data_IF_124290965578
#
_entry.id   IF_124290965578
#
_cell.length_a   1.000
_cell.length_b   1.000
_cell.length_c   1.000
_cell.angle_alpha   90.00
_cell.angle_beta   90.00
_cell.angle_gamma   90.00
#
_symmetry.space_group_name_H-M   'P 1'
#
loop_
_entity.id
_entity.type
_entity.pdbx_description
1 polymer ?
#
# COMPACT_ATOMS: atom_id res chain seq x y z
N UNK A 1 32.27 -7.32 0.30
CA UNK A 1 32.60 -7.16 1.60
C UNK A 1 31.93 -7.48 2.61
N UNK A 2 32.11 -8.19 3.55
CA UNK A 2 31.27 -8.83 4.65
C UNK A 2 31.36 -8.27 5.83
N UNK A 3 30.27 -7.49 5.98
CA UNK A 3 29.69 -6.43 6.89
C UNK A 3 29.27 -7.67 8.28
N UNK A 4 30.24 -7.27 9.04
CA UNK A 4 30.22 -7.95 10.63
C UNK A 4 29.29 -7.38 11.90
N UNK A 5 29.41 -6.05 11.16
CA UNK A 5 28.88 -5.00 12.51
C UNK A 5 27.54 -4.50 12.27
N UNK A 6 26.24 -4.47 13.39
CA UNK A 6 25.20 -4.24 12.56
C UNK A 6 24.74 -2.86 12.39
N UNK A 7 25.73 -1.67 12.90
CA UNK A 7 25.58 -0.66 12.45
C UNK A 7 25.67 -0.08 10.79
N UNK A 8 26.88 -1.07 10.13
CA UNK A 8 26.96 -1.26 8.52
C UNK A 8 25.97 -1.70 8.11
N UNK A 9 25.74 -2.67 8.33
CA UNK A 9 24.11 -3.41 8.06
C UNK A 9 23.28 -2.42 7.78
N UNK A 10 22.90 -1.84 8.55
CA UNK A 10 21.79 -1.22 8.86
C UNK A 10 22.29 0.06 7.87
N UNK A 11 23.35 1.33 7.88
CA UNK A 11 23.59 2.05 6.78
C UNK A 11 24.03 1.53 5.50
N UNK A 12 23.92 0.08 5.60
CA UNK A 12 23.91 -0.40 3.82
C UNK A 12 22.55 -0.24 3.26
N UNK A 13 21.54 -0.73 4.39
CA UNK A 13 20.02 -1.57 3.78
C UNK A 13 19.27 0.31 3.77
N UNK A 14 20.07 1.36 4.33
CA UNK A 14 18.93 2.80 4.68
C UNK A 14 19.67 3.26 3.39
N UNK A 15 20.97 3.17 2.69
CA UNK A 15 21.71 3.67 2.01
C UNK A 15 20.63 3.15 0.23
N UNK A 16 20.74 2.08 0.13
CA UNK A 16 19.98 1.36 -0.61
C UNK A 16 18.43 1.93 -0.77
N UNK A 17 17.51 1.83 0.12
CA UNK A 17 16.63 2.46 0.37
C UNK A 17 15.95 3.88 -0.05
N UNK A 18 17.17 4.64 0.18
CA UNK A 18 17.72 5.79 -0.10
C UNK A 18 17.63 6.13 -1.59
N UNK A 19 18.58 4.91 -2.25
CA UNK A 19 18.87 5.33 -3.73
C UNK A 19 17.57 4.79 -4.28
N UNK A 20 16.53 3.70 -3.92
CA UNK A 20 15.30 3.02 -4.39
C UNK A 20 14.19 3.91 -4.54
N UNK A 21 14.23 4.95 -3.88
CA UNK A 21 13.20 6.13 -3.63
C UNK A 21 13.40 7.66 -4.08
N UNK A 22 14.81 7.96 -4.11
CA UNK A 22 15.30 8.93 -4.88
C UNK A 22 14.60 9.33 -5.77
N UNK A 23 13.92 8.99 -6.63
CA UNK A 23 13.33 9.26 -7.70
C UNK A 23 12.03 10.31 -7.26
N UNK A 24 11.34 9.98 -5.99
CA UNK A 24 10.21 10.73 -5.83
C UNK A 24 10.30 11.81 -4.59
N UNK A 25 11.29 12.69 -4.52
CA UNK A 25 11.89 13.41 -3.62
C UNK A 25 11.43 15.07 -4.76
N UNK A 26 11.68 15.07 -5.52
CA UNK A 26 11.51 16.17 -6.84
C UNK A 26 10.44 17.41 -6.79
N UNK A 27 9.33 16.59 -6.49
CA UNK A 27 7.98 17.40 -6.73
C UNK A 27 7.84 18.24 -5.17
N UNK A 28 7.79 19.69 -4.98
CA UNK A 28 6.94 20.68 -4.06
C UNK A 28 6.44 21.09 -5.03
N UNK A 29 5.46 20.63 -5.46
CA UNK A 29 4.11 21.37 -5.85
C UNK A 29 3.12 21.52 -4.73
N UNK A 30 3.35 22.79 -4.23
CA UNK A 30 2.87 23.35 -3.07
C UNK A 30 1.23 23.71 -3.76
N UNK A 31 0.18 22.40 -3.89
CA UNK A 31 -1.11 22.83 -4.14
C UNK A 31 -2.17 22.73 -3.04
N UNK A 32 -2.10 24.38 -2.23
CA UNK A 32 -2.96 25.12 -2.07
C UNK A 32 -4.15 25.41 -2.54
N UNK A 33 -4.55 24.03 -3.03
CA UNK A 33 -6.12 24.27 -3.93
C UNK A 33 -6.75 24.47 -2.66
N UNK A 34 -8.26 25.17 -2.68
CA UNK A 34 -9.56 24.99 -2.33
C UNK A 34 -9.52 23.56 -2.38
N UNK A 35 -10.14 23.02 -1.39
CA UNK A 35 -10.65 21.88 -1.57
C UNK A 35 -12.52 21.82 -1.58
N UNK A 36 -12.39 21.82 -2.58
CA UNK A 36 -13.91 22.16 -3.09
C UNK A 36 -14.86 20.74 -3.29
N UNK A 37 -14.03 19.51 -3.45
CA UNK A 37 -15.44 18.42 -3.28
C UNK A 37 -14.99 17.78 -1.88
N UNK A 38 -16.64 17.74 -1.47
CA UNK A 38 -17.63 17.56 -0.46
C UNK A 38 -17.19 16.04 -0.07
N UNK A 39 -16.45 15.59 0.01
CA UNK A 39 -15.97 14.00 0.60
C UNK A 39 -16.61 14.23 1.78
N UNK A 40 -17.75 13.22 2.38
CA UNK A 40 -18.49 12.99 4.04
C UNK A 40 -17.18 12.76 4.67
N UNK A 41 -17.51 13.17 5.91
CA UNK A 41 -16.66 12.93 7.09
C UNK A 41 -16.68 11.48 7.10
N UNK A 42 -15.55 10.77 7.94
CA UNK A 42 -15.07 9.68 8.27
C UNK A 42 -16.21 9.46 9.35
N UNK A 43 -17.13 8.05 9.08
CA UNK A 43 -17.83 7.17 9.83
C UNK A 43 -17.28 6.81 11.28
N UNK A 44 -18.59 6.50 11.88
CA UNK A 44 -17.88 5.15 13.05
C UNK A 44 -18.10 4.21 12.97
N UNK A 45 -19.00 3.85 11.92
CA UNK A 45 -19.34 2.45 11.21
C UNK A 45 -17.97 1.82 10.31
N UNK A 46 -17.32 2.63 9.87
CA UNK A 46 -16.19 2.41 8.83
C UNK A 46 -15.01 2.26 9.66
N UNK A 47 -14.69 2.83 10.80
CA UNK A 47 -13.90 2.53 11.61
C UNK A 47 -14.06 1.09 12.38
N UNK A 48 -14.91 1.33 13.27
CA UNK A 48 -15.57 -0.52 13.40
C UNK A 48 -15.43 -1.15 12.56
N UNK A 49 -15.91 -1.33 10.96
CA UNK A 49 -15.49 -1.81 9.80
C UNK A 49 -14.04 -2.64 9.59
N UNK A 50 -13.19 -1.28 9.56
CA UNK A 50 -11.88 -1.40 9.37
C UNK A 50 -11.35 -2.27 10.75
N UNK A 51 -11.64 -1.60 11.71
CA UNK A 51 -11.10 -2.63 13.10
C UNK A 51 -11.39 -4.55 12.98
N UNK A 52 -12.55 -4.72 12.60
CA UNK A 52 -12.99 -5.67 12.33
C UNK A 52 -11.94 -6.70 11.13
N UNK A 53 -11.56 -5.52 10.26
CA UNK A 53 -11.31 -6.63 8.82
C UNK A 53 -9.50 -6.76 9.34
N UNK A 54 -9.23 -5.82 10.44
CA UNK A 54 -7.69 -6.56 10.60
C UNK A 54 -7.65 -7.74 11.46
N UNK A 55 -6.44 -8.68 10.70
CA UNK A 55 -6.38 -9.76 11.27
C UNK A 55 -5.73 -10.05 12.80
N UNK A 56 -6.18 -10.85 13.65
CA UNK A 56 -5.93 -11.09 15.06
C UNK A 56 -4.34 -11.65 15.05
N UNK A 57 -3.67 -12.24 15.93
CA UNK A 57 -2.37 -13.29 16.43
C UNK A 57 -1.50 -12.93 15.37
N UNK A 58 -1.13 -11.19 15.24
CA UNK A 58 -0.14 -10.48 14.16
C UNK A 58 0.46 -9.93 15.46
N UNK A 59 1.96 -9.85 14.60
CA UNK A 59 2.93 -9.12 15.73
C UNK A 59 2.38 -7.56 15.48
N UNK A 60 2.56 -6.90 17.02
CA UNK A 60 2.38 -5.59 17.05
C UNK A 60 3.28 -4.52 16.17
N UNK A 61 2.54 -3.32 15.70
CA UNK A 61 3.52 -2.24 14.91
C UNK A 61 4.74 -2.16 15.46
N UNK A 62 5.12 -0.84 14.86
CA UNK A 62 6.15 0.01 15.78
C UNK A 62 6.00 0.35 17.17
N UNK A 63 4.36 1.11 17.64
CA UNK A 63 4.01 1.13 18.48
C UNK A 63 4.28 0.03 19.81
N UNK A 64 3.92 -1.14 19.57
CA UNK A 64 4.00 -1.97 20.83
C UNK A 64 2.75 -2.29 20.65
N UNK A 65 1.60 -1.97 19.99
CA UNK A 65 0.40 -1.59 20.81
C UNK A 65 -0.31 -2.96 19.83
N UNK A 66 -0.45 -3.94 20.65
CA UNK A 66 -1.20 -5.64 20.04
C UNK A 66 -3.14 -4.74 19.30
N UNK A 67 -3.25 -5.64 17.94
CA UNK A 67 -4.99 -5.39 17.84
C UNK A 67 -5.91 -5.91 18.83
N UNK A 68 -5.59 -6.64 19.39
CA UNK A 68 -6.10 -7.53 20.48
C UNK A 68 -6.45 -6.64 21.43
N UNK A 69 -6.11 -5.31 22.19
CA UNK A 69 -6.21 -4.53 22.50
C UNK A 69 -7.29 -4.08 22.47
N UNK A 70 -7.46 -3.19 20.96
CA UNK A 70 -8.76 -2.67 20.60
C UNK A 70 -9.78 -3.41 20.06
N UNK A 71 -9.65 -4.88 20.70
CA UNK A 71 -11.03 -5.88 20.42
C UNK A 71 -11.72 -5.77 22.58
N UNK A 72 -10.66 -5.51 23.05
CA UNK A 72 -11.02 -5.59 24.55
C UNK A 72 -11.56 -4.24 24.65
N UNK A 73 -11.17 -3.13 24.02
CA UNK A 73 -11.71 -1.90 24.59
C UNK A 73 -13.39 -1.07 23.74
N UNK A 74 -13.46 -2.37 22.72
CA UNK A 74 -14.54 -2.21 21.58
C UNK A 74 -15.08 -0.69 21.41
N UNK A 75 -15.81 -0.09 21.80
CA UNK A 75 -16.75 0.80 21.66
C UNK A 75 -16.07 2.05 21.83
N UNK A 76 -14.93 2.02 23.05
CA UNK A 76 -13.97 3.09 23.18
C UNK A 76 -12.85 3.24 22.84
N UNK A 77 -12.10 2.05 21.80
CA UNK A 77 -11.81 2.27 20.80
C UNK A 77 -11.98 2.86 19.70
N UNK A 78 -12.88 2.36 19.26
CA UNK A 78 -14.18 3.03 17.98
C UNK A 78 -13.80 4.18 17.96
N UNK A 79 -14.39 4.70 18.94
CA UNK A 79 -14.36 6.55 19.75
C UNK A 79 -12.85 6.85 19.67
N UNK A 80 -12.14 6.48 20.14
CA UNK A 80 -11.02 6.95 20.30
C UNK A 80 -10.16 7.36 18.88
N UNK A 81 -10.13 6.19 18.29
CA UNK A 81 -9.58 6.03 16.73
C UNK A 81 -10.52 6.76 15.90
N UNK A 82 -11.74 6.76 15.71
CA UNK A 82 -13.03 7.45 14.82
C UNK A 82 -12.18 9.32 15.02
N UNK A 83 -12.12 10.03 16.43
CA UNK A 83 -11.30 11.05 16.45
C UNK A 83 -10.12 11.70 15.94
N UNK A 84 -9.34 10.15 16.21
CA UNK A 84 -7.96 10.35 15.56
C UNK A 84 -8.48 10.31 13.81
N UNK A 85 -9.13 9.39 13.13
CA UNK A 85 -9.20 10.08 11.98
C UNK A 85 -9.98 10.47 11.14
N UNK A 86 -10.92 11.22 12.01
CA UNK A 86 -11.63 12.55 11.25
C UNK A 86 -10.19 14.12 11.93
N UNK A 87 -9.67 14.19 12.47
CA UNK A 87 -8.58 14.86 12.61
C UNK A 87 -7.90 14.40 11.55
N UNK A 88 -7.31 13.51 10.94
CA UNK A 88 -6.35 13.78 9.95
C UNK A 88 -7.53 14.00 9.05
N UNK A 89 -8.30 13.60 8.54
CA UNK A 89 -9.33 13.70 7.59
C UNK A 89 -9.74 15.45 7.15
N UNK A 90 -9.91 16.08 8.60
CA UNK A 90 -10.36 17.53 8.19
C UNK A 90 -8.47 17.70 8.23
N UNK A 91 -7.99 17.95 8.57
CA UNK A 91 -6.77 18.64 8.97
C UNK A 91 -5.20 18.31 7.61
N UNK A 92 -5.85 17.12 6.53
CA UNK A 92 -4.91 16.55 6.15
C UNK A 92 -3.81 15.93 6.22
N UNK A 93 -3.15 16.00 7.62
CA UNK A 93 -2.21 16.31 7.97
C UNK A 93 -1.78 14.73 8.72
N UNK A 94 -0.96 13.93 8.57
CA UNK A 94 -0.49 12.79 9.26
C UNK A 94 0.40 12.65 10.29
N UNK A 95 -0.32 12.15 11.43
CA UNK A 95 0.65 11.96 12.64
C UNK A 95 2.33 11.63 12.56
N UNK A 96 3.47 12.67 12.77
CA UNK A 96 4.50 11.95 12.54
C UNK A 96 5.49 10.61 12.64
N UNK A 97 4.64 10.06 13.92
CA UNK A 97 4.92 8.85 13.94
C UNK A 97 4.13 7.83 12.83
N UNK A 98 3.49 8.11 12.32
CA UNK A 98 2.58 7.29 11.22
C UNK A 98 3.51 7.09 10.01
N UNK A 99 4.04 8.21 9.56
CA UNK A 99 5.37 8.11 8.75
C UNK A 99 6.49 7.90 8.97
N UNK A 100 6.46 6.91 10.21
CA UNK A 100 7.50 6.46 10.08
C UNK A 100 7.32 4.56 9.80
N UNK A 101 8.08 3.79 9.38
CA UNK A 101 8.05 2.85 9.07
C UNK A 101 9.35 1.88 9.50
N UNK A 102 9.40 0.86 10.25
CA UNK A 102 10.26 -0.25 10.29
C UNK A 102 10.19 -1.61 9.57
N UNK A 103 11.01 -1.38 8.71
CA UNK A 103 11.54 -2.58 7.35
C UNK A 103 12.17 -3.69 8.17
N UNK A 104 11.48 -4.83 7.59
CA UNK A 104 12.03 -6.24 8.26
C UNK A 104 12.26 -6.84 6.80
N UNK A 105 13.67 -7.04 6.33
CA UNK A 105 14.53 -7.47 5.23
C UNK A 105 13.97 -9.24 5.09
N UNK A 106 13.31 -9.77 3.91
CA UNK A 106 13.11 -11.01 3.91
C UNK A 106 14.35 -11.58 3.13
N UNK A 107 14.60 -12.86 3.36
CA UNK A 107 15.60 -13.12 1.94
C UNK A 107 15.01 -13.79 0.99
N UNK A 108 15.30 -13.53 0.11
CA UNK A 108 14.64 -14.15 -0.93
C UNK A 108 15.91 -15.70 -1.19
N UNK A 109 15.39 -16.39 -1.99
CA UNK A 109 16.29 -17.60 -2.70
C UNK A 109 17.52 -16.69 -3.61
N UNK A 110 18.85 -17.54 -3.12
CA UNK A 110 19.65 -16.11 -3.98
C UNK A 110 21.07 -15.87 -2.68
N UNK A 111 22.13 -15.23 -3.21
CA UNK A 111 23.10 -14.31 -2.82
C UNK A 111 22.26 -13.33 -1.90
N UNK A 112 22.57 -14.02 -0.02
CA UNK A 112 21.98 -12.96 0.86
C UNK A 112 22.80 -12.02 1.17
N UNK A 113 24.12 -11.82 0.68
CA UNK A 113 24.86 -10.84 0.28
C UNK A 113 24.33 -9.63 -0.34
N UNK A 114 23.37 -9.70 -1.75
CA UNK A 114 23.26 -8.74 -2.07
C UNK A 114 21.56 -8.13 -1.17
N UNK A 115 21.89 -6.95 -1.41
CA UNK A 115 20.17 -6.45 -0.68
C UNK A 115 18.79 -6.24 -1.60
N UNK A 116 19.28 -6.56 -3.11
CA UNK A 116 18.52 -6.76 -3.79
C UNK A 116 18.09 -8.31 -4.12
N UNK A 117 18.46 -9.49 -3.22
CA UNK A 117 17.51 -10.59 -2.87
C UNK A 117 16.82 -10.76 -2.07
N UNK A 118 16.38 -9.53 -1.34
CA UNK A 118 15.67 -9.09 -0.27
C UNK A 118 14.31 -8.75 -0.59
N UNK A 119 13.12 -9.43 -0.16
CA UNK A 119 12.28 -8.70 -0.26
C UNK A 119 11.74 -7.71 1.56
N UNK A 120 11.50 -6.33 1.19
CA UNK A 120 11.02 -5.81 2.78
C UNK A 120 9.65 -6.00 3.22
N UNK A 121 9.32 -6.18 4.38
CA UNK A 121 7.94 -5.87 5.18
C UNK A 121 7.83 -4.69 5.61
N UNK A 122 7.19 -4.14 5.31
CA UNK A 122 6.92 -2.76 6.24
C UNK A 122 6.07 -3.01 7.44
N UNK A 123 6.91 -2.68 8.32
CA UNK A 123 5.82 -2.98 10.24
C UNK A 123 5.23 -1.66 10.44
N UNK A 124 3.98 -1.59 10.34
CA UNK A 124 3.55 -0.31 10.79
C UNK A 124 2.05 -0.80 11.72
N UNK A 125 1.79 0.60 12.28
CA UNK A 125 0.64 0.11 13.72
C UNK A 125 -0.49 0.20 12.92
N UNK A 126 -1.48 -1.04 14.12
CA UNK A 126 -2.47 -1.21 14.14
C UNK A 126 -3.62 0.43 13.79
N UNK A 127 -3.21 0.65 14.09
CA UNK A 127 -4.28 2.04 14.10
C UNK A 127 -3.79 2.95 12.95
N UNK A 128 -2.33 3.09 12.42
CA UNK A 128 -2.34 3.05 11.07
C UNK A 128 -3.04 2.07 10.37
N UNK A 129 -3.09 1.39 10.44
CA UNK A 129 -3.97 0.12 9.30
C UNK A 129 -5.39 0.06 9.27
N UNK A 130 -6.11 0.94 10.50
CA UNK A 130 -7.21 1.37 10.54
C UNK A 130 -7.67 2.03 9.33
N UNK A 131 -7.21 3.67 9.56
CA UNK A 131 -7.14 4.67 8.58
C UNK A 131 -7.12 4.54 6.93
N UNK A 132 -5.93 3.42 6.93
CA UNK A 132 -5.58 2.78 5.54
C UNK A 132 -6.96 2.19 4.79
N UNK A 133 -6.99 0.99 5.16
CA UNK A 133 -8.18 0.39 5.24
C UNK A 133 -9.68 0.95 4.84
N UNK A 134 -10.31 2.08 5.74
CA UNK A 134 -10.95 3.09 5.23
C UNK A 134 -10.61 4.07 3.92
N UNK A 135 -9.40 4.50 3.77
CA UNK A 135 -9.50 4.83 2.59
C UNK A 135 -9.20 4.18 1.71
N UNK A 136 -8.52 2.88 1.51
CA UNK A 136 -8.88 1.41 0.58
C UNK A 136 -10.22 1.62 0.23
N UNK A 137 -11.25 1.46 1.10
CA UNK A 137 -12.95 0.93 0.77
C UNK A 137 -13.25 2.66 0.28
N UNK A 138 -12.65 3.63 -0.01
CA UNK A 138 -13.13 4.58 -0.37
C UNK A 138 -12.87 4.33 -1.68
N UNK A 139 -11.48 4.49 -1.75
CA UNK A 139 -10.61 4.57 -3.25
C UNK A 139 -11.52 3.43 -4.16
N UNK A 140 -11.40 2.13 -3.45
CA UNK A 140 -11.62 1.07 -4.19
C UNK A 140 -13.35 1.36 -5.53
N UNK A 141 -14.20 2.16 -4.82
CA UNK A 141 -15.27 2.69 -5.46
C UNK A 141 -15.06 3.26 -6.72
N UNK A 142 -14.32 4.20 -7.02
CA UNK A 142 -13.27 5.02 -8.00
C UNK A 142 -12.58 3.79 -8.48
N UNK A 143 -11.62 2.91 -8.34
CA UNK A 143 -11.10 2.49 -9.02
C UNK A 143 -11.17 0.69 -9.68
N UNK A 144 -12.30 0.51 -9.25
CA UNK A 144 -13.03 -0.29 -10.08
C UNK A 144 -14.22 -0.56 -11.22
N UNK A 145 -14.52 0.90 -11.31
CA UNK A 145 -15.19 1.37 -11.94
C UNK A 145 -14.16 1.35 -13.47
N UNK A 146 -12.75 1.92 -13.20
CA UNK A 146 -11.71 1.76 -14.42
C UNK A 146 -10.42 1.01 -14.66
N UNK A 147 -10.61 -0.04 -13.52
CA UNK A 147 -10.12 -1.46 -13.97
C UNK A 147 -10.43 -2.40 -14.83
N UNK A 148 -9.88 -2.77 -15.99
CA UNK A 148 -9.78 -3.54 -16.90
C UNK A 148 -9.89 -4.71 -16.45
N UNK A 149 -11.24 -6.02 -16.84
CA UNK A 149 -11.61 -7.39 -16.75
C UNK A 149 -10.21 -7.74 -16.65
N UNK A 150 -9.25 -7.99 -17.59
CA UNK A 150 -8.24 -8.84 -17.66
C UNK A 150 -7.17 -8.43 -16.84
N UNK A 151 -7.59 -7.42 -15.99
CA UNK A 151 -6.78 -7.51 -14.82
C UNK A 151 -7.19 -8.26 -13.26
N UNK A 152 -6.08 -9.00 -13.08
CA UNK A 152 -6.75 -9.91 -12.14
C UNK A 152 -5.88 -9.78 -10.84
N UNK A 153 -4.15 -9.51 -10.73
CA UNK A 153 -4.02 -9.10 -9.71
C UNK A 153 -4.34 -8.22 -8.74
N UNK A 154 -4.91 -8.74 -6.92
CA UNK A 154 -5.08 -7.64 -6.19
C UNK A 154 -6.21 -7.15 -6.28
N UNK A 155 -6.89 -7.81 -7.53
CA UNK A 155 -8.71 -7.73 -7.65
C UNK A 155 -9.53 -8.89 -6.59
N UNK A 156 -10.63 -8.48 -5.78
CA UNK A 156 -11.27 -9.00 -4.79
C UNK A 156 -12.09 -9.94 -5.81
N UNK A 157 -12.24 -11.19 -5.75
CA UNK A 157 -13.11 -12.39 -6.39
C UNK A 157 -12.51 -12.38 -7.26
N UNK A 158 -10.99 -12.47 -7.56
CA UNK A 158 -10.14 -12.59 -8.47
C UNK A 158 -8.95 -13.72 -8.16
N UNK A 159 -9.23 -15.08 -8.34
CA UNK A 159 -8.17 -15.83 -8.17
C UNK A 159 -6.85 -16.33 -9.15
N UNK A 160 -5.60 -16.41 -9.12
CA UNK A 160 -4.79 -16.92 -9.97
C UNK A 160 -5.09 -18.09 -10.50
N UNK A 161 -5.78 -18.82 -9.92
CA UNK A 161 -6.56 -20.05 -10.86
C UNK A 161 -7.49 -20.18 -11.80
N UNK A 162 -7.91 -18.93 -12.09
CA UNK A 162 -8.81 -18.17 -13.11
C UNK A 162 -8.21 -17.89 -13.97
N UNK A 163 -6.51 -17.46 -13.88
CA UNK A 163 -5.72 -17.03 -14.71
C UNK A 163 -5.19 -18.28 -15.61
N UNK A 164 -4.86 -19.15 -14.63
CA UNK A 164 -4.32 -20.43 -15.19
C UNK A 164 -5.37 -21.35 -16.25
N UNK A 165 -6.37 -20.94 -15.61
CA UNK A 165 -7.65 -21.75 -16.60
C UNK A 165 -7.88 -21.13 -18.18
N UNK A 166 -7.66 -19.70 -18.02
CA UNK A 166 -7.80 -18.82 -19.14
C UNK A 166 -6.72 -19.47 -19.73
N UNK A 167 -4.96 -19.45 -19.43
CA UNK A 167 -4.42 -19.82 -20.16
C UNK A 167 -4.48 -21.09 -20.72
N UNK A 168 -5.13 -22.08 -20.29
CA UNK A 168 -5.25 -23.55 -20.80
C UNK A 168 -6.50 -23.61 -21.96
N UNK A 169 -7.75 -22.86 -21.73
CA UNK A 169 -8.35 -22.97 -22.38
C UNK A 169 -8.22 -22.01 -23.91
N UNK A 170 -7.08 -21.19 -24.09
CA UNK A 170 -6.48 -20.24 -24.96
C UNK A 170 -5.86 -21.54 -25.72
N UNK A 171 -5.00 -22.28 -25.31
CA UNK A 171 -3.99 -23.72 -25.67
C UNK A 171 -5.09 -24.16 -26.45
N UNK A 172 -6.29 -24.74 -25.57
CA UNK A 172 -6.90 -26.22 -26.02
C UNK A 172 -7.75 -25.42 -27.39
N UNK A 173 -8.40 -24.07 -27.25
CA UNK A 173 -8.63 -23.44 -28.59
C UNK A 173 -7.50 -23.61 -29.62
N UNK A 174 -6.44 -22.74 -29.44
CA UNK A 174 -5.24 -23.07 -30.40
C UNK A 174 -5.29 -24.49 -30.96
N UNK A 175 -4.88 -25.28 -30.26
CA UNK A 175 -4.51 -26.55 -30.55
C UNK A 175 -5.81 -27.53 -31.89
N UNK A 176 -7.08 -26.94 -30.99
CA UNK A 176 -8.51 -27.31 -31.57
C UNK A 176 -8.54 -26.93 -33.07
N UNK A 177 -7.85 -25.18 -33.33
CA UNK A 177 -8.05 -24.89 -34.71
C UNK A 177 -6.79 -24.36 -35.21
N UNK A 178 -5.89 -25.38 -35.33
CA UNK A 178 -4.56 -26.14 -35.53
C UNK A 178 -3.60 -24.17 -35.40
N UNK A 179 -3.69 -23.37 -34.91
CA UNK A 179 -3.14 -22.15 -34.85
C UNK A 179 -2.31 -22.07 -33.59
N UNK A 180 -1.11 -21.29 -34.51
CA UNK A 180 0.35 -21.47 -33.50
C UNK A 180 -0.15 -20.14 -32.49
N UNK A 181 0.47 -20.50 -31.38
CA UNK A 181 0.31 -18.96 -30.43
C UNK A 181 2.17 -19.03 -29.30
N UNK A 182 1.93 -18.05 -29.48
CA UNK A 182 3.35 -17.83 -28.55
C UNK A 182 3.18 -16.46 -27.39
N UNK A 183 3.29 -17.14 -26.24
CA UNK A 183 3.44 -16.63 -24.83
C UNK A 183 4.48 -15.88 -24.50
N UNK A 184 4.34 -14.96 -23.84
CA UNK A 184 5.21 -13.88 -22.92
C UNK A 184 5.07 -13.54 -21.86
N UNK A 185 5.85 -13.98 -20.60
CA UNK A 185 5.27 -13.54 -19.35
C UNK A 185 6.65 -12.57 -18.67
N UNK A 186 6.08 -11.25 -18.44
CA UNK A 186 6.53 -10.17 -18.29
C UNK A 186 6.72 -10.33 -16.52
N UNK A 187 7.65 -10.38 -15.65
CA UNK A 187 8.12 -10.29 -14.37
C UNK A 187 8.85 -9.36 -13.73
N UNK A 188 7.99 -8.08 -13.27
CA UNK A 188 8.85 -6.79 -12.56
C UNK A 188 9.34 -7.10 -11.04
N UNK A 189 10.80 -7.65 -11.58
CA UNK A 189 11.81 -7.47 -10.09
C UNK A 189 11.20 -6.91 -9.07
N UNK A 190 10.33 -5.59 -8.87
CA UNK A 190 10.10 -4.38 -7.84
C UNK A 190 9.12 -3.57 -8.24
N UNK A 191 8.01 -4.52 -8.59
CA UNK A 191 6.37 -3.61 -9.16
C UNK A 191 6.20 -2.42 -8.61
N UNK A 192 6.15 -2.56 -7.52
CA UNK A 192 5.52 -1.23 -6.36
C UNK A 192 6.49 -0.45 -5.74
N UNK A 193 7.57 -0.87 -5.88
CA UNK A 193 8.61 -0.15 -5.49
C UNK A 193 9.58 1.01 -7.09
N UNK A 194 8.82 0.50 -7.67
CA UNK A 194 9.22 0.74 -9.03
C UNK A 194 8.20 2.17 -9.55
N UNK A 195 7.21 2.46 -8.81
CA UNK A 195 5.74 3.31 -9.44
C UNK A 195 6.33 4.73 -9.34
N UNK A 196 6.45 5.35 -10.63
CA UNK A 196 6.27 6.83 -10.06
C UNK A 196 5.52 7.75 -9.77
N UNK A 197 5.20 8.13 -8.39
CA UNK A 197 4.48 8.71 -7.88
C UNK A 197 3.77 9.81 -8.23
N UNK A 198 4.69 10.96 -9.47
CA UNK A 198 3.51 12.02 -10.00
C UNK A 198 2.96 11.05 -11.34
N UNK A 199 3.39 10.03 -11.70
CA UNK A 199 2.63 9.41 -12.89
C UNK A 199 1.01 9.10 -12.18
N UNK A 200 1.65 8.38 -10.73
CA UNK A 200 0.44 8.00 -10.20
C UNK A 200 -0.76 8.99 -9.50
N UNK A 201 -0.37 9.64 -9.04
CA UNK A 201 -1.29 10.87 -8.71
C UNK A 201 -1.98 11.80 -10.29
N UNK A 202 -1.39 11.31 -11.09
CA UNK A 202 -1.85 11.97 -12.50
C UNK A 202 -3.30 10.66 -13.17
N UNK A 203 -2.92 9.73 -12.93
CA UNK A 203 -3.43 8.58 -13.38
C UNK A 203 -4.91 8.54 -12.29
N UNK A 204 -4.70 8.85 -10.68
CA UNK A 204 -6.10 8.73 -9.78
C UNK A 204 -6.99 10.69 -10.35
N UNK A 205 -6.18 11.47 -10.57
CA UNK A 205 -6.94 12.64 -10.68
C UNK A 205 -7.68 12.18 -12.38
N UNK A 206 -7.11 11.69 -13.18
CA UNK A 206 -7.82 11.09 -14.32
C UNK A 206 -8.91 10.23 -14.39
N UNK A 207 -8.93 9.47 -13.22
CA UNK A 207 -9.48 8.19 -12.69
C UNK A 207 -10.64 8.94 -12.20
N UNK A 208 -10.91 10.79 -11.42
CA UNK A 208 -11.75 11.16 -10.99
C UNK A 208 -11.98 11.12 -9.56
N UNK A 209 -10.83 10.71 -9.13
CA UNK A 209 -10.70 10.66 -7.69
C UNK A 209 -10.69 12.17 -7.23
N UNK A 210 -11.56 12.19 -5.92
CA UNK A 210 -11.06 13.31 -5.29
C UNK A 210 -10.43 13.88 -4.78
N UNK A 211 -9.97 15.48 -5.28
CA UNK A 211 -8.81 16.12 -4.59
C UNK A 211 -8.29 16.07 -3.56
N UNK A 212 -9.79 15.37 -2.46
CA UNK A 212 -9.21 15.25 -0.58
C UNK A 212 -8.53 14.37 -0.45
N UNK A 213 -8.54 13.27 -1.08
CA UNK A 213 -8.52 11.69 -1.31
C UNK A 213 -7.07 11.66 -1.49
N UNK A 214 -6.90 12.63 -3.09
CA UNK A 214 -5.73 12.53 -3.47
C UNK A 214 -4.53 13.17 -2.50
N UNK A 215 -5.03 14.30 -2.17
CA UNK A 215 -4.16 14.93 -0.97
C UNK A 215 -3.51 14.16 0.09
N UNK A 216 -4.57 13.80 0.74
CA UNK A 216 -4.36 13.46 1.78
C UNK A 216 -3.12 11.85 1.40
N UNK A 217 -3.45 11.15 0.36
CA UNK A 217 -2.28 10.04 -0.16
C UNK A 217 -0.97 10.39 -0.15
N UNK A 218 -0.83 11.93 -1.17
CA UNK A 218 0.25 12.23 -1.34
C UNK A 218 1.12 12.97 0.29
N UNK A 219 0.21 13.59 1.37
CA UNK A 219 0.68 13.51 2.20
C UNK A 219 1.02 12.47 3.06
N UNK A 220 0.31 11.11 2.65
CA UNK A 220 1.23 10.06 3.75
C UNK A 220 2.42 9.84 2.94
N UNK A 221 2.60 9.79 1.64
CA UNK A 221 4.10 9.53 0.60
C UNK A 221 4.81 10.69 1.19
N UNK A 222 4.68 11.53 1.67
CA UNK A 222 5.70 12.97 1.96
C UNK A 222 6.14 12.68 2.93
N UNK A 223 7.33 12.74 3.23
CA UNK A 223 7.98 12.79 4.45
C UNK A 223 8.36 11.41 5.10
N UNK A 224 7.76 10.36 4.66
CA UNK A 224 8.14 9.54 4.81
C UNK A 224 9.37 8.74 5.25
N UNK A 225 9.68 8.10 6.76
CA UNK A 225 11.32 8.09 7.04
C UNK A 225 11.15 6.39 7.33
N UNK A 226 11.90 5.37 6.78
CA UNK A 226 12.73 4.24 6.94
C UNK A 226 13.64 4.25 8.37
N UNK A 227 13.12 3.62 8.78
CA UNK A 227 14.05 3.03 10.22
C UNK A 227 14.33 1.51 10.41
#
# INVERSE_FOLDING_TARGET
MDLTEAQDIKKRWQGYREELYKKDLQDSDNHSGVITDLEPDILECEVKWALESITTNTASGCDGIPVELSQILKDDAVKVLHSICQHIWKTQQWPQDWKRSVFIPIPKKGNAKECSNYRTNAFISHTRKVMLKILQGRLQQYVNHDLLDVQAGVQEGRETRDQVDNIYRTIEKASKYQKSIYFCFIDYAKAFDSVDHNKLWKILKDMGLPALLTCLLRNLYAGQKAS
#
